data_IF_061850412947
#
_entry.id   IF_061850412947
#
_cell.length_a   1.000
_cell.length_b   1.000
_cell.length_c   1.000
_cell.angle_alpha   90.00
_cell.angle_beta   90.00
_cell.angle_gamma   90.00
#
_symmetry.space_group_name_H-M   'P 1'
#
loop_
_entity.id
_entity.type
_entity.pdbx_description
1 polymer ?
#
# COMPACT_ATOMS: atom_id res chain seq x y z
N UNK A 1 10.32 13.02 -0.18
CA UNK A 1 10.47 12.22 -0.80
C UNK A 1 12.01 11.66 -0.17
N UNK A 2 12.93 12.59 -0.99
CA UNK A 2 14.27 12.57 -0.74
C UNK A 2 14.32 11.54 0.88
N UNK A 3 14.18 12.04 1.68
CA UNK A 3 14.50 11.26 3.10
C UNK A 3 13.36 9.66 2.93
N UNK A 4 12.79 9.63 2.37
CA UNK A 4 12.04 7.90 2.46
C UNK A 4 13.42 7.67 0.95
N UNK A 5 13.63 7.84 -0.48
CA UNK A 5 14.52 7.11 -1.11
C UNK A 5 15.96 6.74 -0.59
N UNK A 6 16.34 8.16 0.20
CA UNK A 6 17.72 7.95 1.30
C UNK A 6 17.42 6.76 1.71
N UNK A 7 16.45 6.64 2.61
CA UNK A 7 16.48 5.64 3.52
C UNK A 7 16.29 4.10 2.96
N UNK A 8 15.45 3.79 2.18
CA UNK A 8 15.10 2.54 1.46
C UNK A 8 15.26 2.12 0.21
N UNK A 9 15.97 3.42 -1.05
CA UNK A 9 16.89 3.06 -2.08
C UNK A 9 17.28 1.56 -2.14
N UNK A 10 18.42 1.82 -1.21
CA UNK A 10 19.38 0.67 -1.30
C UNK A 10 18.96 -0.61 -1.03
N UNK A 11 17.85 -0.82 0.04
CA UNK A 11 16.92 -2.25 0.03
C UNK A 11 15.91 -2.84 -0.53
N UNK A 12 15.56 -1.91 -0.95
CA UNK A 12 14.40 -1.70 -2.13
C UNK A 12 13.58 -0.96 -2.94
N UNK A 13 15.15 -0.95 -4.41
CA UNK A 13 15.07 -0.19 -5.17
C UNK A 13 13.98 -0.49 -6.34
N UNK A 14 13.39 -1.24 -6.16
CA UNK A 14 12.01 -1.41 -6.73
C UNK A 14 10.88 -0.87 -6.64
N UNK A 15 10.63 -1.43 -5.03
CA UNK A 15 9.33 -0.53 -4.26
C UNK A 15 9.89 1.09 -4.75
N UNK A 16 10.67 1.52 -3.84
CA UNK A 16 10.98 2.70 -3.73
C UNK A 16 10.55 3.27 -5.42
N UNK A 17 11.32 2.64 -6.48
CA UNK A 17 10.71 3.68 -7.86
C UNK A 17 9.02 3.35 -8.32
N UNK A 18 8.62 2.28 -7.53
CA UNK A 18 7.27 2.21 -8.33
C UNK A 18 6.45 2.98 -6.80
N UNK A 19 6.41 3.38 -5.85
CA UNK A 19 5.76 4.50 -5.43
C UNK A 19 6.17 5.39 -5.66
N UNK A 20 7.69 5.48 -5.95
CA UNK A 20 7.76 7.27 -6.75
C UNK A 20 7.07 7.45 -8.02
N UNK A 21 6.69 6.11 -9.06
CA UNK A 21 6.06 6.19 -10.38
C UNK A 21 4.48 6.66 -9.97
N UNK A 22 4.27 5.90 -8.96
CA UNK A 22 2.45 5.89 -8.73
C UNK A 22 2.21 7.03 -7.77
N UNK A 23 3.22 8.06 -7.33
CA UNK A 23 3.19 8.99 -6.18
C UNK A 23 1.67 9.86 -6.46
N UNK A 24 1.59 10.20 -7.88
CA UNK A 24 0.33 10.92 -8.08
C UNK A 24 -0.97 10.44 -7.31
N UNK A 25 -1.28 8.92 -7.78
CA UNK A 25 -2.13 8.72 -7.27
C UNK A 25 -2.35 8.08 -5.73
N UNK A 26 -0.95 7.63 -5.17
CA UNK A 26 -0.89 7.53 -3.96
C UNK A 26 -1.08 8.92 -2.90
N UNK A 27 -0.75 10.17 -3.56
CA UNK A 27 -0.90 11.38 -2.64
C UNK A 27 -2.24 11.67 -2.63
N UNK A 28 -3.23 11.16 -3.28
CA UNK A 28 -4.67 11.42 -3.42
C UNK A 28 -5.44 10.48 -1.68
N UNK A 29 -4.49 9.76 -1.15
CA UNK A 29 -4.37 8.72 -0.20
C UNK A 29 -4.81 10.11 1.37
N UNK A 30 -4.31 10.65 0.63
CA UNK A 30 -4.17 12.23 1.99
C UNK A 30 -5.39 13.30 1.83
N UNK A 31 -6.25 13.32 0.86
CA UNK A 31 -6.91 14.15 0.47
C UNK A 31 -8.44 13.66 1.30
N UNK A 32 -8.10 12.53 1.97
CA UNK A 32 -9.82 11.89 2.66
C UNK A 32 -9.05 12.47 4.23
N UNK A 33 -10.50 11.83 5.24
CA UNK A 33 -10.36 12.07 6.12
C UNK A 33 -10.23 11.09 7.07
N UNK A 34 -9.48 11.43 8.22
CA UNK A 34 -8.56 10.48 9.23
C UNK A 34 -9.89 9.29 9.12
N UNK A 35 -10.96 9.15 9.45
CA UNK A 35 -11.80 7.66 9.26
C UNK A 35 -12.05 7.04 8.09
N UNK A 36 -11.47 7.43 7.12
CA UNK A 36 -11.95 6.81 5.65
C UNK A 36 -10.39 6.65 5.44
N UNK A 37 -9.21 7.57 5.56
CA UNK A 37 -7.60 6.99 5.77
C UNK A 37 -7.68 5.56 6.69
N UNK A 38 -8.19 5.88 8.01
CA UNK A 38 -8.05 4.29 9.07
C UNK A 38 -8.65 3.13 8.71
N UNK A 39 -9.33 3.44 7.83
CA UNK A 39 -10.23 1.95 6.81
C UNK A 39 -8.94 1.92 5.70
N UNK A 40 -9.12 2.70 4.99
CA UNK A 40 -7.78 2.22 3.68
C UNK A 40 -6.83 1.86 4.00
N UNK A 41 -5.75 1.93 5.01
CA UNK A 41 -5.00 1.56 5.83
C UNK A 41 -5.07 0.11 6.45
N UNK A 42 -6.73 -0.05 7.21
CA UNK A 42 -6.62 -1.03 7.88
C UNK A 42 -6.77 -2.35 6.99
N UNK A 43 -5.26 -3.08 6.70
CA UNK A 43 -5.74 -3.99 5.61
C UNK A 43 -6.34 -5.56 5.92
N UNK A 44 -7.18 -5.83 7.35
CA UNK A 44 -7.46 -6.66 8.11
C UNK A 44 -8.75 -7.56 7.63
N UNK A 45 -9.96 -6.44 6.88
CA UNK A 45 -10.73 -7.11 6.01
C UNK A 45 -10.55 -7.35 4.46
N UNK A 46 -9.68 -6.68 4.19
CA UNK A 46 -9.23 -7.47 3.10
C UNK A 46 -8.37 -8.52 2.68
N UNK A 47 -7.49 -8.46 3.78
CA UNK A 47 -6.69 -10.15 3.86
C UNK A 47 -7.52 -10.74 4.11
N UNK A 48 -8.33 -10.59 5.18
CA UNK A 48 -9.45 -12.10 5.56
C UNK A 48 -10.21 -12.43 4.35
N UNK A 49 -10.54 -11.70 3.52
CA UNK A 49 -11.55 -11.73 2.44
C UNK A 49 -9.99 -12.46 0.94
N UNK A 50 -9.59 -11.75 1.35
CA UNK A 50 -8.10 -12.39 -0.06
C UNK A 50 -7.75 -13.58 0.87
N UNK A 51 -7.74 -13.98 1.77
CA UNK A 51 -7.64 -15.46 2.72
C UNK A 51 -8.89 -16.32 2.21
N UNK A 52 -9.78 -15.75 2.28
CA UNK A 52 -11.29 -16.90 2.13
C UNK A 52 -10.89 -17.45 0.78
N UNK A 53 -10.90 -16.45 -0.57
CA UNK A 53 -10.67 -16.55 -1.76
C UNK A 53 -9.53 -17.84 -1.94
N UNK A 54 -8.67 -17.78 -1.81
CA UNK A 54 -7.42 -18.54 -1.54
C UNK A 54 -7.28 -19.95 -1.03
N UNK A 55 -8.67 -20.10 0.35
CA UNK A 55 -8.97 -21.13 0.78
C UNK A 55 -10.38 -21.74 -0.33
N UNK A 56 -10.68 -21.14 -1.04
CA UNK A 56 -11.50 -21.72 -1.48
C UNK A 56 -11.38 -22.07 -3.46
N UNK A 57 -9.90 -21.55 -3.48
CA UNK A 57 -9.55 -21.71 -5.24
C UNK A 57 -8.46 -22.75 -4.73
N UNK A 58 -7.91 -22.87 -3.67
CA UNK A 58 -6.32 -24.13 -3.85
C UNK A 58 -7.74 -25.46 -4.20
N UNK A 59 -8.20 -25.74 -5.52
CA UNK A 59 -7.75 -27.03 -6.09
C UNK A 59 -6.70 -27.79 -6.47
#
# INVERSE_FOLDING_TARGET
MLAFEEKWAKKYPLTCKSWLDNWLNLSSFFEYDEVVRRIIYTTNQIQVVLRNIRKITKT
#
